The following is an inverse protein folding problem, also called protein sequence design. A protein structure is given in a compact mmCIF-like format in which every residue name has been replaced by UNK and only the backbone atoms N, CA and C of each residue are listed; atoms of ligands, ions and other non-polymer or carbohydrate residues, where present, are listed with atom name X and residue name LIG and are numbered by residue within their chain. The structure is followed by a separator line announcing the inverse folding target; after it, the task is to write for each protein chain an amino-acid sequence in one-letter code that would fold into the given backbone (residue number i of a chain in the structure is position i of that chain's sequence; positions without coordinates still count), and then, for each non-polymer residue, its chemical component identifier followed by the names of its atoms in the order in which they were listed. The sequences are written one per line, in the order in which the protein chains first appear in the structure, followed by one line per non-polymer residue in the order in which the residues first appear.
data_IF_303870684710
#
_entry.id   IF_303870684710
#
_cell.length_a   1.000
_cell.length_b   1.000
_cell.length_c   1.000
_cell.angle_alpha   90.00
_cell.angle_beta   90.00
_cell.angle_gamma   90.00
#
_symmetry.space_group_name_H-M   'P 1'
#
loop_
_entity.id
_entity.type
_entity.pdbx_description
1 polymer ?
#
# COMPACT_ATOMS: atom_id res chain seq x y z
N UNK A 1 11.37 4.11 5.96
CA UNK A 1 10.98 2.48 5.15
C UNK A 1 9.50 2.07 4.93
N UNK A 2 8.73 2.30 6.03
CA UNK A 2 7.61 1.39 6.25
C UNK A 2 5.60 1.56 5.08
N UNK A 3 6.15 3.04 4.96
CA UNK A 3 4.90 2.93 4.62
C UNK A 3 4.95 2.94 2.89
N UNK A 4 5.79 2.42 2.05
CA UNK A 4 5.74 1.97 0.60
C UNK A 4 4.73 0.39 0.51
N UNK A 5 4.89 -0.31 1.75
CA UNK A 5 3.99 -1.62 1.29
C UNK A 5 2.43 -1.62 1.43
N UNK A 6 2.05 -0.86 2.15
CA UNK A 6 0.68 -0.90 3.11
C UNK A 6 -0.15 -0.73 2.39
N UNK A 7 -0.41 0.26 1.24
CA UNK A 7 -1.08 0.53 -0.37
C UNK A 7 -1.34 -0.66 -1.16
N UNK A 8 0.14 -1.23 -1.41
CA UNK A 8 0.53 -2.60 -2.35
C UNK A 8 -0.25 -3.70 -1.87
N UNK A 9 0.11 -4.07 -0.35
CA UNK A 9 -0.80 -5.31 0.17
C UNK A 9 -2.19 -5.03 -0.16
N UNK A 10 -2.76 -3.94 0.18
CA UNK A 10 -4.25 -3.94 0.08
C UNK A 10 -4.68 -3.58 -1.00
N UNK A 11 -4.35 -3.24 -2.08
CA UNK A 11 -4.47 -2.92 -3.44
C UNK A 11 -4.38 -4.88 -3.88
N UNK A 12 -3.78 -5.37 -3.43
CA UNK A 12 -3.35 -7.05 -4.10
C UNK A 12 -4.47 -7.45 -3.19
N UNK A 13 -4.78 -7.62 -2.22
CA UNK A 13 -5.79 -8.52 -1.22
C UNK A 13 -7.41 -7.68 -1.75
N UNK A 14 -7.54 -6.61 -2.21
CA UNK A 14 -8.94 -6.50 -2.92
C UNK A 14 -8.72 -7.08 -4.49
N UNK A 15 -7.64 -6.97 -4.75
CA UNK A 15 -7.32 -7.81 -6.19
C UNK A 15 -8.02 -9.20 -6.42
N UNK A 16 -7.56 -9.88 -5.35
CA UNK A 16 -7.44 -11.39 -5.71
C UNK A 16 -8.65 -11.59 -4.98
N UNK A 17 -9.64 -10.98 -4.03
CA UNK A 17 -11.06 -11.10 -3.34
C UNK A 17 -12.17 -10.69 -4.82
N UNK A 18 -11.51 -9.74 -5.61
CA UNK A 18 -12.51 -9.77 -6.76
C UNK A 18 -12.32 -10.51 -7.69
N UNK A 19 -11.42 -11.24 -8.14
CA UNK A 19 -10.64 -12.17 -8.59
C UNK A 19 -11.60 -13.64 -8.36
N UNK A 20 -11.19 -13.87 -7.35
CA UNK A 20 -12.16 -15.39 -6.83
C UNK A 20 -13.40 -15.02 -6.62
N UNK A 21 -14.01 -13.74 -6.53
CA UNK A 21 -15.47 -13.94 -6.36
C UNK A 21 -16.07 -13.72 -7.84
N UNK A 22 -14.96 -12.92 -8.83
CA UNK A 22 -15.82 -12.78 -10.02
C UNK A 22 -15.45 -13.67 -10.93
N UNK A 23 -14.40 -15.10 -10.39
CA UNK A 23 -14.47 -16.40 -11.12
C UNK A 23 -15.39 -17.03 -10.41
N UNK A 24 -16.55 -16.63 -9.70
CA UNK A 24 -18.30 -17.12 -8.90
C UNK A 24 -17.66 -18.63 -7.54
N UNK A 25 -16.40 -17.64 -7.19
CA UNK A 25 -16.00 -18.57 -5.88
C UNK A 25 -16.61 -17.95 -4.74
N UNK A 26 -17.21 -18.60 -3.94
CA UNK A 26 -17.54 -17.91 -2.79
C UNK A 26 -16.96 -17.45 -1.47
N UNK A 27 -16.88 -16.28 -1.16
CA UNK A 27 -15.78 -15.20 -0.48
C UNK A 27 -15.25 -16.52 0.65
N UNK A 28 -16.78 -17.46 1.09
CA UNK A 28 -15.84 -17.98 2.22
C UNK A 28 -14.28 -18.95 2.14
N UNK A 29 -15.06 -19.47 0.43
CA UNK A 29 -13.92 -20.13 0.25
C UNK A 29 -12.52 -19.60 -0.81
N UNK A 30 -13.22 -18.27 -1.37
CA UNK A 30 -11.92 -17.31 -1.78
C UNK A 30 -11.39 -17.11 -0.28
N UNK A 31 -11.69 -16.40 0.64
CA UNK A 31 -10.95 -16.23 2.21
C UNK A 31 -10.11 -17.46 2.74
N UNK A 32 -10.22 -18.83 2.50
CA UNK A 32 -9.41 -20.41 2.58
C UNK A 32 -8.38 -20.01 1.62
N UNK A 33 -8.60 -19.94 0.26
CA UNK A 33 -7.40 -19.88 -0.41
C UNK A 33 -6.28 -19.19 -0.27
N UNK A 34 -7.19 -17.49 -0.17
CA UNK A 34 -5.99 -16.54 -0.34
C UNK A 34 -5.11 -16.87 1.31
N UNK A 35 -5.78 -17.12 2.39
CA UNK A 35 -4.92 -17.49 3.45
C UNK A 35 -4.04 -18.38 3.81
N UNK A 36 -4.02 -18.79 2.59
CA UNK A 36 -2.71 -20.00 2.29
C UNK A 36 -1.28 -19.42 1.40
N UNK A 37 -1.99 -18.37 0.85
CA UNK A 37 -0.84 -18.01 -0.17
C UNK A 37 -0.34 -16.57 0.50
N UNK A 38 -1.28 -15.83 1.11
CA UNK A 38 -0.60 -14.55 1.96
C UNK A 38 0.74 -14.87 3.46
N UNK A 39 1.45 -14.00 3.11
CA UNK A 39 2.31 -13.76 4.02
C UNK A 39 2.30 -12.88 5.12
N UNK A 40 1.82 -11.74 4.66
CA UNK A 40 1.56 -10.65 5.53
C UNK A 40 0.21 -11.07 6.77
N UNK A 41 1.11 -10.66 8.46
CA UNK A 41 0.39 -11.07 9.41
C UNK A 41 -1.44 -10.49 9.52
N UNK A 42 -1.23 -9.22 9.01
CA UNK A 42 -2.45 -8.24 8.84
C UNK A 42 -3.65 -8.88 8.06
N UNK A 43 -3.11 -9.26 6.97
CA UNK A 43 -3.91 -9.64 6.42
C UNK A 43 -4.45 -11.16 6.29
N UNK A 44 -3.97 -12.18 6.66
CA UNK A 44 -3.76 -13.43 7.20
C UNK A 44 -4.96 -13.00 8.83
N UNK A 45 -4.65 -12.16 9.56
CA UNK A 45 -5.79 -11.73 10.58
C UNK A 45 -7.37 -11.44 10.23
N UNK A 46 -7.26 -10.96 8.69
CA UNK A 46 -8.49 -10.34 8.09
C UNK A 46 -9.56 -11.45 8.02
N UNK A 47 -8.62 -12.23 6.74
CA UNK A 47 -9.05 -13.42 6.37
C UNK A 47 -9.98 -14.19 7.28
N UNK A 48 -8.99 -14.59 8.25
CA UNK A 48 -9.16 -15.39 9.82
C UNK A 48 -10.53 -14.67 10.17
N UNK A 49 -10.44 -13.76 10.30
CA UNK A 49 -12.05 -13.00 10.51
C UNK A 49 -12.85 -13.00 10.36
N UNK A 50 -12.52 -12.93 8.39
CA UNK A 50 -13.92 -13.37 7.77
C UNK A 50 -14.24 -14.40 7.54
N UNK A 51 -13.47 -15.71 7.86
CA UNK A 51 -13.91 -16.81 7.63
C UNK A 51 -15.00 -17.48 8.95
N UNK A 52 -14.34 -16.47 10.10
CA UNK A 52 -14.93 -17.28 11.80
C UNK A 52 -16.33 -16.15 11.65
N UNK A 53 -16.52 -15.35 11.20
CA UNK A 53 -17.86 -14.27 11.04
C UNK A 53 -18.97 -14.98 9.73
N UNK A 54 -18.12 -15.29 8.75
CA UNK A 54 -19.50 -16.35 7.63
C UNK A 54 -19.36 -17.29 8.38
N UNK A 55 -19.24 -17.95 9.06
CA UNK A 55 -19.46 -19.55 9.95
C UNK A 55 -20.45 -19.26 10.84
N UNK A 56 -20.49 -18.18 11.37
CA UNK A 56 -21.28 -17.34 12.53
C UNK A 56 -22.52 -16.72 11.71
N UNK A 57 -22.80 -16.81 10.80
CA UNK A 57 -23.96 -15.98 10.02
C UNK A 57 -23.57 -14.59 9.80
N UNK A 58 -22.32 -13.74 10.13
CA UNK A 58 -22.48 -12.51 10.22
C UNK A 58 -22.15 -12.07 8.58
N UNK A 59 -22.12 -10.82 7.96
CA UNK A 59 -22.19 -10.53 6.72
C UNK A 59 -20.99 -9.96 6.55
N UNK A 60 -20.43 -9.81 5.16
CA UNK A 60 -18.99 -10.14 4.79
C UNK A 60 -18.35 -8.54 5.36
N UNK A 61 -19.11 -7.17 5.65
CA UNK A 61 -19.03 -6.07 5.69
C UNK A 61 -18.47 -6.19 7.00
N UNK A 62 -19.46 -6.59 8.07
CA UNK A 62 -19.19 -7.05 9.80
C UNK A 62 -18.14 -7.58 10.04
N UNK A 63 -17.67 -9.04 9.33
CA UNK A 63 -16.98 -10.09 9.66
C UNK A 63 -15.64 -9.65 9.04
N UNK A 64 -15.63 -8.52 7.94
CA UNK A 64 -14.01 -7.98 7.99
C UNK A 64 -13.94 -6.54 8.75
N UNK A 65 -14.76 -5.71 9.41
CA UNK A 65 -14.91 -4.85 9.99
C UNK A 65 -13.34 -4.49 10.86
N UNK A 66 -13.40 -4.95 11.71
CA UNK A 66 -12.27 -5.53 12.77
C UNK A 66 -10.63 -5.25 11.55
N UNK A 67 -10.45 -5.19 10.41
CA UNK A 67 -9.03 -5.16 9.63
C UNK A 67 -9.47 -3.77 8.97
N UNK A 68 -11.31 -3.15 8.25
CA UNK A 68 -10.96 -2.23 7.21
C UNK A 68 -11.47 -1.36 8.53
N UNK A 69 -10.97 0.17 7.05
CA UNK A 69 -11.29 1.08 7.54
C UNK A 69 -13.23 1.76 7.81
N UNK A 70 -12.97 2.41 8.19
CA UNK A 70 -14.91 3.04 7.87
C UNK A 70 -15.09 3.20 6.58
N UNK A 71 -14.32 3.85 5.95
CA UNK A 71 -15.01 3.82 3.89
C UNK A 71 -14.79 2.77 3.48
N UNK A 72 -13.58 1.56 3.90
CA UNK A 72 -13.65 0.59 2.83
C UNK A 72 -14.83 -0.51 3.72
N UNK A 73 -15.46 -0.73 5.04
CA UNK A 73 -16.22 -1.01 5.35
C UNK A 73 -17.66 -1.02 5.07
N UNK A 74 -17.88 0.93 4.67
CA UNK A 74 -19.23 1.27 4.14
C UNK A 74 -19.17 0.57 2.65
N UNK A 75 -18.29 0.84 1.69
CA UNK A 75 -18.04 -0.07 0.29
C UNK A 75 -19.06 -1.10 0.42
N UNK A 76 -18.00 -2.37 0.88
CA UNK A 76 -18.04 -3.50 1.33
C UNK A 76 -19.23 -3.61 1.64
N UNK A 77 -19.97 -2.96 2.44
CA UNK A 77 -21.25 -3.01 2.87
C UNK A 77 -22.68 -2.86 2.18
N UNK A 78 -22.41 -1.53 1.48
CA UNK A 78 -23.35 -1.06 -0.27
C UNK A 78 -22.93 -2.10 -0.70
N UNK A 79 -21.81 -3.02 -1.70
CA UNK A 79 -21.53 -3.60 -2.34
C UNK A 79 -22.55 -4.74 -1.92
N UNK A 80 -22.12 -5.21 -0.73
CA UNK A 80 -23.09 -7.24 -0.21
C UNK A 80 -24.42 -6.87 -0.43
N UNK A 81 -25.40 -5.77 0.50
CA UNK A 81 -26.41 -5.84 0.14
C UNK A 81 -26.96 -4.82 -1.15
N UNK A 82 -26.34 -4.75 -2.81
CA UNK A 82 -26.24 -4.26 -3.59
C UNK A 82 -26.08 -5.88 -4.46
N UNK A 83 -25.50 -6.56 -3.90
CA UNK A 83 -25.62 -8.21 -4.55
C UNK A 83 -23.77 -8.00 -5.36
N UNK A 84 -23.10 -6.63 -5.34
CA UNK A 84 -21.94 -6.30 -6.14
C UNK A 84 -20.52 -6.46 -5.57
N UNK A 85 -20.88 -7.24 -4.63
CA UNK A 85 -19.18 -7.43 -3.98
C UNK A 85 -18.00 -7.54 -5.13
N UNK A 86 -17.98 -8.05 -6.33
CA UNK A 86 -16.96 -8.15 -7.16
C UNK A 86 -16.84 -6.52 -7.40
N UNK A 87 -17.80 -5.66 -7.54
CA UNK A 87 -17.22 -4.24 -8.29
C UNK A 87 -16.79 -3.55 -7.03
N UNK A 88 -17.62 -3.89 -5.97
CA UNK A 88 -17.17 -3.16 -4.34
C UNK A 88 -15.14 -3.45 -4.18
N UNK A 89 -15.07 -4.79 -4.04
CA UNK A 89 -13.41 -5.50 -3.96
C UNK A 89 -12.84 -4.71 -5.16
N UNK A 90 -13.44 -4.75 -6.87
CA UNK A 90 -12.45 -3.78 -7.79
C UNK A 90 -12.25 -2.37 -7.27
N UNK A 91 -13.17 -1.61 -7.06
CA UNK A 91 -13.27 0.09 -6.72
C UNK A 91 -12.25 -0.03 -5.62
N UNK A 92 -12.01 -0.71 -4.52
CA UNK A 92 -11.46 -0.83 -3.60
C UNK A 92 -9.39 -0.88 -3.86
N UNK A 93 -9.40 -2.20 -5.19
CA UNK A 93 -8.23 -2.28 -5.78
C UNK A 93 -7.79 -1.26 -6.19
N UNK A 94 -8.93 -0.66 -6.95
CA UNK A 94 -8.57 0.55 -8.11
C UNK A 94 -7.94 1.57 -7.25
N UNK A 95 -8.55 2.28 -6.42
CA UNK A 95 -8.15 3.01 -5.49
C UNK A 95 -6.82 2.81 -4.53
N UNK A 96 -6.69 1.60 -4.23
CA UNK A 96 -5.16 1.39 -3.18
C UNK A 96 -4.18 1.80 -4.54
N UNK A 97 -4.40 0.76 -5.75
CA UNK A 97 -3.28 1.02 -6.57
C UNK A 97 -3.21 2.07 -7.22
N UNK A 98 -4.03 3.45 -7.34
CA UNK A 98 -3.88 4.63 -7.84
C UNK A 98 -3.17 5.49 -6.20
N UNK A 99 -3.26 5.10 -5.38
CA UNK A 99 -2.64 5.08 -4.32
C UNK A 99 -1.13 5.19 -3.87
N UNK A 100 -0.82 4.43 -4.38
CA UNK A 100 0.91 3.36 -4.37
C UNK A 100 1.42 3.87 -5.40
N UNK A 101 0.86 3.95 -6.63
CA UNK A 101 1.40 4.47 -7.59
C UNK A 101 1.94 6.20 -7.58
N UNK A 102 0.56 6.71 -6.99
CA UNK A 102 1.13 8.37 -6.42
C UNK A 102 2.37 8.24 -5.34
N UNK A 103 2.13 7.53 -4.35
CA UNK A 103 3.40 7.55 -3.41
C UNK A 103 4.90 7.25 -4.30
N UNK A 104 4.56 6.23 -4.81
CA UNK A 104 5.81 5.44 -6.20
C UNK A 104 6.51 6.82 -6.54
N UNK A 105 5.91 7.23 -7.43
CA UNK A 105 6.23 9.00 -8.58
C UNK A 105 6.73 9.69 -7.55
N UNK A 106 5.72 10.00 -6.40
CA UNK A 106 6.31 11.30 -5.89
C UNK A 106 7.89 10.82 -4.90
N UNK A 107 8.11 9.67 -4.31
CA UNK A 107 9.29 9.02 -4.28
C UNK A 107 10.98 8.65 -5.08
N UNK A 108 10.41 8.31 -6.22
CA UNK A 108 11.31 8.53 -7.62
C UNK A 108 11.70 9.89 -7.37
N UNK A 109 11.00 10.70 -7.40
CA UNK A 109 11.17 12.06 -8.34
C UNK A 109 11.94 13.03 -7.26
N UNK A 110 12.06 12.45 -5.93
CA UNK A 110 12.79 12.93 -4.90
C UNK A 110 14.02 12.55 -4.48
N UNK A 111 14.47 11.44 -5.37
CA UNK A 111 15.96 10.59 -5.05
C UNK A 111 17.03 11.78 -6.10
N UNK A 112 17.04 12.15 -7.14
CA UNK A 112 17.45 13.24 -7.59
C UNK A 112 17.71 14.42 -6.99
N UNK A 113 16.75 15.07 -6.36
CA UNK A 113 17.30 16.11 -5.73
C UNK A 113 17.99 15.62 -4.14
N UNK A 114 17.99 14.60 -3.90
CA UNK A 114 18.77 14.53 -2.70
C UNK A 114 19.79 13.97 -2.63
N UNK A 115 20.30 13.05 -3.87
CA UNK A 115 21.51 13.11 -4.33
C UNK A 115 21.85 13.84 -4.66
N UNK A 116 21.91 15.15 -5.24
CA UNK A 116 22.47 16.74 -5.46
C UNK A 116 23.05 17.20 -4.18
N UNK A 117 22.15 17.29 -3.28
CA UNK A 117 22.07 17.56 -1.61
C UNK A 117 23.12 16.98 -0.89
N UNK A 118 23.11 15.56 -0.80
CA UNK A 118 24.20 14.90 -0.35
C UNK A 118 25.75 15.25 -0.88
N UNK A 119 25.74 15.40 -2.66
CA UNK A 119 27.05 15.89 -3.30
C UNK A 119 27.29 17.29 -2.63
N UNK A 120 26.57 18.42 -2.74
CA UNK A 120 26.92 19.53 -2.19
C UNK A 120 27.19 19.45 -0.93
N UNK A 121 26.73 19.09 0.22
CA UNK A 121 27.33 18.62 1.69
C UNK A 121 28.34 17.67 1.28
N UNK A 122 28.81 17.35 0.78
CA UNK A 122 29.53 15.78 1.35
C UNK A 122 31.46 16.44 0.62
N UNK A 123 30.89 17.13 -0.88
CA UNK A 123 32.31 17.20 -1.38
C UNK A 123 32.69 18.96 -0.69
N UNK A 124 32.19 19.28 -0.50
CA UNK A 124 33.06 21.45 0.10
C UNK A 124 33.83 21.33 1.32
N UNK A 125 33.71 19.94 1.85
CA UNK A 125 34.31 18.96 3.26
C UNK A 125 35.66 18.57 2.70
N UNK A 126 35.78 18.33 1.62
CA UNK A 126 37.30 17.65 1.30
C UNK A 126 38.35 19.02 0.57
N UNK A 127 37.22 20.31 0.15
CA UNK A 127 38.12 21.11 -0.48
C UNK A 127 38.44 22.49 0.39
N UNK A 128 39.35 22.39 1.21
CA UNK A 128 40.42 23.66 1.50
C UNK A 128 41.77 23.49 1.74
N UNK A 129 42.27 23.63 0.58
CA UNK A 129 43.46 24.41 1.05
C UNK A 129 43.93 25.86 -0.93
N UNK A 130 43.26 26.50 -0.65
CA UNK A 130 43.63 27.49 -1.75
C UNK A 130 43.27 28.54 -1.64
N UNK A 131 43.20 29.48 -0.66
CA UNK A 131 43.51 30.85 -0.42
C UNK A 131 44.95 31.18 -0.67
N UNK A 132 46.10 31.33 -1.70
CA UNK A 132 46.83 31.78 -1.76
C UNK A 132 46.92 33.02 -2.19
N UNK A 133 47.50 34.11 -1.26
CA UNK A 133 47.52 35.32 -1.22
C UNK A 133 48.33 35.89 -2.57
N UNK A 134 47.80 36.89 -3.10
CA UNK A 134 48.25 37.37 -4.42
C UNK A 134 50.05 38.48 -3.95
N UNK A 135 50.63 37.80 -4.93
CA UNK A 135 52.44 37.96 -4.43
C UNK A 135 52.05 39.89 -4.55
N UNK A 136 52.90 39.55 -3.16
CA UNK A 136 53.42 41.12 -2.94
C UNK A 136 54.50 41.64 -4.19
N UNK A 137 54.08 42.42 -4.94
CA UNK A 137 55.03 43.05 -5.61
C UNK A 137 55.85 44.20 -4.50
N UNK A 138 56.91 43.44 -4.37
CA UNK A 138 58.17 44.55 -3.88
C UNK A 138 58.53 45.68 -5.19
N UNK A 139 58.10 47.07 -4.73
CA UNK A 139 58.93 47.85 -5.55
C UNK A 139 59.13 49.39 -4.10
#
# INVERSE_FOLDING_TARGET
MIFSNKAETRSQFFHELARLTGAGISVSRASSVLNQNWRDPSVKSALHSLETGLKEGETISGALAPALTGMESGIVDAAERGGKLVHGFKHLEDYYHLLGQTFTRMRAAAVYPLVMLHAAVLLPRAASPEDTPPPRACG
#
